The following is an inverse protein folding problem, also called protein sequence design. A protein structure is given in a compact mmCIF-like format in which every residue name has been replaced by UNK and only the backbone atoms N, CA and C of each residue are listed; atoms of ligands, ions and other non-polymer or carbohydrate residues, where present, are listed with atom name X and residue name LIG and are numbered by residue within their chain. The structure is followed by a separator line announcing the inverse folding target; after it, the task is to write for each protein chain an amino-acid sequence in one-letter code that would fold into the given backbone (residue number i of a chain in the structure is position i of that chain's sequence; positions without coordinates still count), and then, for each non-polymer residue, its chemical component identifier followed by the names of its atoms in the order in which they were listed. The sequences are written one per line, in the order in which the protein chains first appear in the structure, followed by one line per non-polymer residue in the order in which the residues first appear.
data_IF_669651222984
#
_entry.id   IF_669651222984
#
_cell.length_a   1.000
_cell.length_b   1.000
_cell.length_c   1.000
_cell.angle_alpha   90.00
_cell.angle_beta   90.00
_cell.angle_gamma   90.00
#
_symmetry.space_group_name_H-M   'P 1'
#
loop_
_entity.id
_entity.type
_entity.pdbx_description
1 polymer ?
#
# COMPACT_ATOMS: atom_id res chain seq x y z
N UNK A 1 -35.73 -1.20 -0.14
CA UNK A 1 -34.37 -0.43 -0.10
C UNK A 1 -33.33 -1.97 0.39
N UNK A 2 -32.26 -2.01 -0.43
CA UNK A 2 -31.21 -3.22 0.06
C UNK A 2 -30.06 -2.25 -0.17
N UNK A 3 -29.59 -1.49 0.56
CA UNK A 3 -28.07 -1.02 0.17
C UNK A 3 -26.70 -1.90 0.22
N UNK A 4 -25.97 -2.62 -0.66
CA UNK A 4 -25.48 -3.45 -0.48
C UNK A 4 -24.04 -2.20 0.33
N UNK A 5 -24.19 -3.28 1.43
CA UNK A 5 -23.07 -3.10 2.18
C UNK A 5 -21.60 -3.10 1.76
N UNK A 6 -21.23 -2.01 1.52
CA UNK A 6 -19.62 -2.01 0.75
C UNK A 6 -18.90 -3.14 2.20
N UNK A 7 -18.35 -4.17 1.61
CA UNK A 7 -17.43 -4.68 2.32
C UNK A 7 -16.13 -4.39 2.73
N UNK A 8 -15.76 -3.88 3.99
CA UNK A 8 -14.96 -3.36 4.05
C UNK A 8 -14.13 -4.44 5.52
N UNK A 9 -12.74 -4.27 5.78
CA UNK A 9 -11.71 -4.75 6.60
C UNK A 9 -12.19 -4.26 8.30
N UNK A 10 -12.78 -5.48 8.77
CA UNK A 10 -12.73 -4.87 10.81
C UNK A 10 -11.13 -4.96 10.83
N UNK A 11 -11.42 -3.83 12.13
CA UNK A 11 -10.16 -3.59 12.69
C UNK A 11 -9.24 -5.11 13.44
N UNK A 12 -9.70 -6.25 13.54
CA UNK A 12 -9.35 -7.29 13.56
C UNK A 12 -8.86 -8.18 11.97
N UNK A 13 -9.55 -8.01 10.96
CA UNK A 13 -9.01 -8.83 9.85
C UNK A 13 -7.64 -7.79 9.36
N UNK A 14 -7.71 -6.35 9.28
CA UNK A 14 -6.36 -5.55 9.19
C UNK A 14 -5.39 -6.58 9.75
N UNK A 15 -5.55 -6.55 11.68
CA UNK A 15 -4.50 -6.73 12.22
C UNK A 15 -3.89 -8.67 11.62
N UNK A 16 -4.76 -9.17 11.79
CA UNK A 16 -4.50 -10.37 10.97
C UNK A 16 -3.92 -10.51 10.12
N UNK A 17 -4.39 -9.78 8.84
CA UNK A 17 -3.46 -9.44 7.53
C UNK A 17 -1.86 -9.05 7.56
N UNK A 18 -2.03 -8.15 8.37
CA UNK A 18 -0.43 -7.35 8.33
C UNK A 18 0.42 -7.85 9.50
N UNK A 19 -0.31 -8.68 10.26
CA UNK A 19 1.20 -9.24 10.87
C UNK A 19 1.25 -10.78 10.60
N UNK A 20 0.01 -11.11 9.68
CA UNK A 20 0.29 -12.40 8.37
C UNK A 20 1.39 -12.00 7.36
N UNK A 21 1.16 -10.46 7.32
CA UNK A 21 2.58 -10.36 6.05
C UNK A 21 3.69 -10.29 6.35
N UNK A 22 3.75 -9.60 7.75
CA UNK A 22 5.20 -9.14 8.27
C UNK A 22 5.87 -10.51 8.91
N UNK A 23 5.17 -10.84 9.21
CA UNK A 23 5.88 -12.82 10.19
C UNK A 23 5.20 -13.67 9.43
N UNK A 24 4.77 -14.39 8.83
CA UNK A 24 4.07 -15.08 7.84
C UNK A 24 4.73 -16.67 8.40
N UNK A 25 3.59 -17.70 9.23
CA UNK A 25 4.04 -18.80 9.82
C UNK A 25 4.89 -20.09 8.07
N UNK A 26 6.29 -19.83 8.87
CA UNK A 26 6.84 -21.35 7.94
C UNK A 26 6.97 -21.25 6.67
N UNK A 27 7.53 -19.37 6.44
CA UNK A 27 7.92 -19.15 5.47
C UNK A 27 9.35 -18.54 5.99
N UNK A 28 10.25 -18.91 5.05
CA UNK A 28 11.58 -18.67 5.21
C UNK A 28 12.08 -17.64 4.12
N UNK A 29 11.54 -17.36 3.38
CA UNK A 29 11.98 -15.55 2.79
C UNK A 29 12.68 -14.89 3.62
N UNK A 30 13.36 -13.91 3.21
CA UNK A 30 14.54 -13.14 3.81
C UNK A 30 13.52 -12.31 4.68
N UNK A 31 13.99 -10.89 5.72
CA UNK A 31 13.29 -10.25 6.52
C UNK A 31 12.67 -9.07 5.70
N UNK A 32 13.05 -8.79 4.79
CA UNK A 32 13.08 -7.65 3.55
C UNK A 32 12.28 -8.34 3.13
N UNK A 33 11.25 -9.43 2.45
CA UNK A 33 10.24 -9.57 1.44
C UNK A 33 9.21 -9.44 2.40
N UNK A 34 9.38 -10.01 3.41
CA UNK A 34 8.19 -9.81 4.40
C UNK A 34 7.75 -8.50 4.70
N UNK A 35 8.61 -7.66 5.04
CA UNK A 35 8.82 -6.54 5.31
C UNK A 35 7.89 -5.54 4.24
N UNK A 36 8.74 -6.02 2.85
CA UNK A 36 7.92 -5.40 1.41
C UNK A 36 6.44 -5.65 1.49
N UNK A 37 6.28 -6.84 1.81
CA UNK A 37 4.66 -7.25 1.61
C UNK A 37 3.79 -6.20 2.37
N UNK A 38 4.35 -6.43 4.07
CA UNK A 38 3.76 -5.76 5.09
C UNK A 38 3.75 -4.23 4.59
N UNK A 39 5.09 -3.44 4.10
CA UNK A 39 4.61 -2.01 3.75
C UNK A 39 3.67 -1.65 2.11
N UNK A 40 3.29 -3.02 1.18
CA UNK A 40 2.28 -2.81 0.10
C UNK A 40 1.30 -2.73 0.88
N UNK A 41 1.05 -3.55 1.83
CA UNK A 41 -0.68 -3.38 2.71
C UNK A 41 -0.87 -2.75 3.12
N UNK A 42 0.19 -1.90 3.66
CA UNK A 42 -0.15 -0.74 4.28
C UNK A 42 -0.21 0.36 3.76
N UNK A 43 0.71 0.46 2.32
CA UNK A 43 0.45 2.18 1.66
C UNK A 43 -0.98 1.77 1.19
N UNK A 44 -1.66 1.10 0.95
CA UNK A 44 -3.02 0.47 0.59
C UNK A 44 -4.29 1.18 1.59
N UNK A 45 -3.95 0.68 2.66
CA UNK A 45 -5.14 0.67 4.17
C UNK A 45 -4.91 1.77 4.61
N UNK A 46 -3.48 3.05 4.56
CA UNK A 46 -2.90 4.02 5.10
C UNK A 46 -3.14 5.54 4.41
N UNK A 47 -2.46 4.88 3.14
CA UNK A 47 -2.23 5.51 2.35
C UNK A 47 -3.48 5.99 0.80
N UNK A 48 -4.55 5.18 1.35
CA UNK A 48 -5.79 4.23 -0.62
C UNK A 48 -4.65 4.25 -1.27
N UNK A 49 -3.45 4.14 -2.01
CA UNK A 49 -3.16 3.60 -3.09
C UNK A 49 -3.40 2.57 -3.50
N UNK A 50 -4.16 3.01 -5.16
CA UNK A 50 -4.24 1.81 -6.19
C UNK A 50 -3.01 1.22 -6.46
N UNK A 51 -3.75 0.00 -6.41
CA UNK A 51 -2.53 -0.82 -7.05
C UNK A 51 -1.84 -0.88 -8.17
N UNK A 52 -2.56 0.01 -9.40
CA UNK A 52 -1.71 0.53 -10.39
C UNK A 52 -1.20 1.72 -10.36
N UNK A 53 -1.03 2.54 -9.14
CA UNK A 53 -0.32 3.36 -8.88
C UNK A 53 1.27 2.93 -7.65
N UNK A 54 0.69 1.97 -6.75
CA UNK A 54 1.56 1.35 -6.11
C UNK A 54 3.03 0.78 -6.71
N UNK A 55 2.44 0.20 -7.84
CA UNK A 55 3.29 -0.62 -8.46
C UNK A 55 4.47 0.11 -9.12
N UNK A 56 3.66 1.39 -9.08
CA UNK A 56 4.91 2.43 -10.14
C UNK A 56 5.49 3.67 -8.92
N UNK A 57 5.03 3.97 -8.07
CA UNK A 57 5.67 4.33 -6.98
C UNK A 57 7.32 4.66 -7.09
N UNK A 58 7.60 5.44 -6.67
CA UNK A 58 9.16 5.88 -6.55
C UNK A 58 9.77 5.94 -5.29
N UNK A 59 11.37 5.44 -5.11
CA UNK A 59 11.79 5.82 -3.78
C UNK A 59 11.66 7.45 -2.93
N UNK A 60 12.19 7.86 -3.95
CA UNK A 60 12.21 9.39 -3.96
C UNK A 60 10.57 9.83 -3.20
N UNK A 61 9.52 8.98 -3.73
CA UNK A 61 7.97 9.63 -3.45
C UNK A 61 7.67 9.16 -2.25
N UNK A 62 8.62 8.38 -1.40
CA UNK A 62 8.60 7.59 -0.23
C UNK A 62 9.60 7.87 1.00
N UNK A 63 11.01 8.48 0.23
CA UNK A 63 11.77 8.29 1.39
C UNK A 63 12.85 10.21 0.70
N UNK A 64 12.96 10.78 1.52
CA UNK A 64 13.67 12.37 1.39
C UNK A 64 14.77 12.32 2.46
N UNK A 65 16.49 12.38 2.21
CA UNK A 65 17.76 12.13 2.78
C UNK A 65 17.59 10.94 4.04
N UNK A 66 17.38 9.77 3.46
CA UNK A 66 16.77 8.52 4.52
C UNK A 66 16.09 8.37 5.43
N UNK A 67 14.94 9.64 5.46
CA UNK A 67 13.58 9.90 6.15
C UNK A 67 12.42 9.98 5.60
N UNK A 68 11.54 8.90 6.35
CA UNK A 68 10.26 9.18 5.35
C UNK A 68 9.79 10.31 5.42
N UNK A 69 9.05 10.54 4.02
CA UNK A 69 8.05 11.66 3.65
C UNK A 69 6.96 11.71 5.08
N UNK A 70 6.47 13.05 5.06
CA UNK A 70 5.31 13.16 5.38
C UNK A 70 3.72 12.88 4.84
N UNK A 71 3.83 13.01 3.81
CA UNK A 71 2.99 13.17 2.88
C UNK A 71 3.70 12.23 1.58
N UNK A 72 2.57 11.10 0.96
CA UNK A 72 2.71 10.51 -0.42
C UNK A 72 2.12 11.18 -1.41
N UNK A 73 2.90 11.38 -2.59
CA UNK A 73 2.22 12.23 -3.75
C UNK A 73 1.79 11.28 -4.99
N UNK A 74 1.03 10.88 -5.38
CA UNK A 74 0.61 10.02 -6.48
C UNK A 74 0.84 11.32 -7.74
N UNK A 75 1.73 11.12 -8.80
CA UNK A 75 1.70 11.77 -10.17
C UNK A 75 0.75 11.49 -11.37
N UNK A 76 0.45 12.59 -11.42
CA UNK A 76 -0.54 12.33 -13.16
C UNK A 76 -0.12 10.88 -14.06
N UNK A 77 1.49 10.94 -14.12
CA UNK A 77 1.41 9.75 -15.01
C UNK A 77 1.13 8.12 -14.09
N UNK A 78 0.89 8.36 -12.91
CA UNK A 78 1.16 7.29 -12.05
C UNK A 78 -0.40 6.77 -12.35
N UNK A 79 -1.40 7.99 -11.88
CA UNK A 79 -2.87 7.97 -11.82
C UNK A 79 -3.79 7.44 -13.49
N UNK A 80 -4.41 6.61 -13.14
CA UNK A 80 -5.35 6.29 -14.25
C UNK A 80 -6.55 7.34 -14.78
N UNK A 81 -6.64 8.37 -13.74
CA UNK A 81 -7.32 9.81 -14.14
C UNK A 81 -7.09 11.35 -14.29
N UNK A 82 -5.20 10.94 -14.51
CA UNK A 82 -4.36 11.87 -14.83
C UNK A 82 -4.60 13.32 -13.84
N UNK A 83 -4.87 12.59 -12.46
CA UNK A 83 -5.07 13.98 -11.27
C UNK A 83 -4.03 13.33 -10.47
N UNK A 84 -3.14 14.69 -10.00
CA UNK A 84 -1.98 14.67 -9.00
C UNK A 84 -2.87 14.40 -7.71
N UNK A 85 -2.07 13.79 -6.71
CA UNK A 85 -2.62 14.18 -5.59
C UNK A 85 -1.98 14.17 -4.52
N UNK A 86 -1.75 14.50 -3.18
CA UNK A 86 -1.08 14.17 -1.65
C UNK A 86 -1.74 14.10 -1.05
N UNK A 87 -1.15 12.94 -0.50
CA UNK A 87 -1.70 12.16 1.12
C UNK A 87 -0.73 12.39 2.03
N UNK A 88 -1.47 12.85 3.31
CA UNK A 88 -1.03 12.33 4.40
C UNK A 88 -0.81 11.28 4.65
N UNK A 89 0.17 10.58 5.19
CA UNK A 89 0.56 9.28 5.85
C UNK A 89 0.70 9.08 7.52
N UNK A 90 0.15 7.65 7.53
CA UNK A 90 0.31 7.71 9.38
C UNK A 90 1.62 7.77 10.00
N UNK A 91 2.08 7.73 10.78
CA UNK A 91 3.43 7.22 12.02
C UNK A 91 3.59 5.73 11.66
N UNK A 92 2.39 4.95 11.93
CA UNK A 92 2.75 3.22 11.27
C UNK A 92 3.00 3.16 9.80
N UNK A 93 2.84 3.89 8.51
CA UNK A 93 3.09 4.39 7.59
C UNK A 93 4.87 4.19 7.34
N UNK A 94 4.75 5.56 8.44
CA UNK A 94 6.93 5.97 8.21
C UNK A 94 7.16 5.26 8.60
N UNK A 95 7.26 4.31 9.78
CA UNK A 95 7.83 3.89 10.31
C UNK A 95 7.87 2.34 9.58
N UNK A 96 7.16 2.32 8.55
CA UNK A 96 7.04 0.98 7.20
C UNK A 96 8.08 1.54 6.72
N UNK A 97 8.25 2.69 6.29
CA UNK A 97 9.42 3.17 4.96
C UNK A 97 10.58 3.22 5.13
N UNK A 98 10.39 4.03 6.66
CA UNK A 98 11.75 3.69 7.38
C UNK A 98 13.04 2.35 7.17
N UNK A 99 11.90 1.17 7.88
CA UNK A 99 12.41 0.39 7.26
C UNK A 99 12.81 -0.46 6.21
N UNK A 100 11.97 0.09 5.12
CA UNK A 100 12.18 -0.16 3.56
C UNK A 100 13.47 0.36 3.45
N UNK A 101 13.57 1.27 3.48
CA UNK A 101 15.01 2.08 3.27
C UNK A 101 16.09 1.38 3.86
N UNK A 102 16.10 0.86 5.27
CA UNK A 102 17.20 0.00 5.32
C UNK A 102 17.61 -1.30 5.18
N UNK A 103 16.36 -1.90 4.74
CA UNK A 103 16.33 -3.57 3.81
C UNK A 103 16.61 -2.93 2.46
N UNK A 104 16.05 -2.58 1.96
CA UNK A 104 15.60 -2.71 0.50
C UNK A 104 16.52 -1.45 -0.39
N UNK A 105 16.76 -0.23 0.02
CA UNK A 105 17.21 0.93 -0.33
C UNK A 105 18.17 1.89 0.10
N UNK A 106 19.11 1.54 1.27
CA UNK A 106 20.21 1.77 2.01
C UNK A 106 21.38 1.57 1.39
N UNK A 107 21.46 0.26 0.16
CA UNK A 107 22.90 0.06 -0.24
C UNK A 107 22.25 -0.39 -1.83
N UNK A 108 21.70 0.24 -1.75
CA UNK A 108 21.38 0.35 -3.84
C UNK A 108 22.78 0.78 -4.50
N UNK A 109 22.85 -0.68 -4.85
CA UNK A 109 24.18 -0.73 -6.17
C UNK A 109 23.65 -0.19 -7.73
N UNK A 110 23.12 0.91 -7.62
CA UNK A 110 23.21 1.58 -9.24
C UNK A 110 22.20 1.55 -10.20
N UNK A 111 22.11 2.53 -10.88
CA UNK A 111 21.45 2.73 -12.49
C UNK A 111 20.18 2.44 -13.23
N UNK A 112 19.11 2.59 -12.57
CA UNK A 112 17.60 3.15 -13.06
C UNK A 112 16.49 3.73 -12.59
N UNK A 113 15.31 3.34 -13.44
CA UNK A 113 14.29 4.01 -12.57
C UNK A 113 14.29 3.45 -10.87
N UNK A 114 13.99 4.24 -9.98
CA UNK A 114 14.29 3.74 -8.64
C UNK A 114 12.49 3.49 -8.02
N UNK A 115 12.15 2.46 -8.33
CA UNK A 115 10.74 2.09 -8.05
C UNK A 115 10.68 1.83 -6.80
N UNK A 116 9.63 1.73 -5.57
CA UNK A 116 9.55 1.90 -4.78
C UNK A 116 9.27 0.51 -3.91
N UNK A 117 9.26 -0.60 -4.73
CA UNK A 117 8.41 -1.83 -4.58
C UNK A 117 9.23 -2.53 -5.87
N UNK A 118 10.13 -4.11 -5.52
CA UNK A 118 10.48 -4.60 -6.37
C UNK A 118 10.16 -6.63 -6.11
N UNK A 119 9.77 -6.78 -7.13
CA UNK A 119 9.61 -8.42 -6.92
C UNK A 119 10.73 -9.25 -6.31
N UNK A 120 11.62 -9.13 -6.76
CA UNK A 120 12.82 -9.44 -5.88
C UNK A 120 14.31 -8.79 -5.71
N UNK A 121 15.17 -9.65 -5.45
CA UNK A 121 16.77 -9.16 -5.34
C UNK A 121 16.87 -8.24 -6.69
N UNK A 122 16.54 -8.86 -7.85
CA UNK A 122 17.43 -8.48 -8.97
C UNK A 122 16.92 -7.17 -9.72
N UNK A 123 15.95 -5.88 -8.56
CA UNK A 123 15.11 -5.16 -8.43
C UNK A 123 14.26 -4.91 -9.83
N UNK A 124 13.67 -6.07 -10.08
CA UNK A 124 12.15 -6.01 -11.53
C UNK A 124 11.81 -5.53 -10.31
N UNK A 125 10.33 -4.65 -11.10
CA UNK A 125 9.55 -4.10 -10.53
C UNK A 125 8.51 -5.05 -10.57
N UNK A 126 7.67 -4.53 -8.95
CA UNK A 126 6.66 -5.74 -9.02
C UNK A 126 5.18 -5.16 -9.47
N UNK A 127 4.52 -6.09 -10.55
CA UNK A 127 3.46 -6.04 -10.91
C UNK A 127 2.15 -6.06 -10.23
N UNK A 128 1.40 -5.18 -10.57
CA UNK A 128 -0.43 -5.37 -10.25
C UNK A 128 -0.62 -6.85 -9.99
N UNK A 129 -0.10 -7.71 -10.88
CA UNK A 129 -0.68 -8.92 -10.38
C UNK A 129 0.02 -9.86 -9.25
N UNK A 130 1.43 -9.52 -9.36
CA UNK A 130 1.94 -10.09 -7.90
C UNK A 130 1.33 -9.11 -6.72
N UNK A 131 1.11 -7.76 -6.72
CA UNK A 131 0.86 -7.32 -5.68
C UNK A 131 -0.43 -8.17 -5.08
N UNK A 132 -1.69 -8.22 -6.33
CA UNK A 132 -2.72 -8.59 -6.37
C UNK A 132 -2.71 -10.26 -5.27
N UNK A 133 -1.46 -11.27 -5.88
CA UNK A 133 -1.89 -12.26 -5.26
C UNK A 133 -0.85 -12.45 -3.96
N UNK A 134 -0.09 -11.40 -3.67
CA UNK A 134 0.19 -11.47 -2.12
C UNK A 134 -0.68 -10.87 -1.63
N UNK A 135 -1.64 -9.53 -1.75
CA UNK A 135 -3.07 -9.79 -0.55
C UNK A 135 -3.52 -10.49 -1.02
N UNK A 136 -4.20 -11.22 -2.10
CA UNK A 136 -4.81 -12.78 -1.89
C UNK A 136 -4.60 -13.54 -1.39
N UNK A 137 -3.25 -14.45 -1.29
CA UNK A 137 -2.45 -15.26 -0.43
C UNK A 137 -3.16 -15.15 1.21
N UNK A 138 -2.25 -13.70 1.37
CA UNK A 138 -2.60 -13.51 2.95
C UNK A 138 -3.82 -13.45 3.32
N UNK A 139 -4.51 -12.63 2.40
CA UNK A 139 -6.20 -12.89 2.72
C UNK A 139 -6.35 -14.18 3.50
N UNK A 140 -6.13 -15.06 2.05
CA UNK A 140 -6.64 -15.95 2.73
C UNK A 140 -6.22 -17.45 3.96
N UNK A 141 -4.96 -16.82 4.06
CA UNK A 141 -4.28 -17.36 5.39
C UNK A 141 -4.53 -17.24 6.02
N UNK A 142 -4.69 -15.71 6.50
CA UNK A 142 -4.75 -15.04 7.78
C UNK A 142 -6.15 -15.00 8.09
N UNK A 143 -7.11 -14.50 7.14
CA UNK A 143 -8.74 -14.35 7.14
C UNK A 143 -9.52 -15.90 6.80
N UNK A 144 -8.98 -16.33 6.34
CA UNK A 144 -9.71 -17.41 5.35
C UNK A 144 -10.96 -17.06 4.43
N UNK A 145 -10.32 -15.94 3.41
CA UNK A 145 -11.33 -15.84 2.34
C UNK A 145 -10.44 -14.81 1.47
N UNK A 146 -11.29 -14.30 0.12
CA UNK A 146 -9.94 -13.48 -0.74
C UNK A 146 -10.65 -12.30 0.06
N UNK A 147 -9.27 -11.31 -0.16
CA UNK A 147 -9.16 -10.11 0.04
C UNK A 147 -8.57 -9.36 -1.35
N UNK A 148 -8.91 -8.39 -1.86
CA UNK A 148 -8.40 -7.97 -3.10
C UNK A 148 -7.56 -6.57 -2.67
N UNK A 149 -6.68 -6.07 -3.36
CA UNK A 149 -6.15 -4.05 -3.07
C UNK A 149 -7.16 -3.80 -3.30
N UNK A 150 -8.41 -3.77 -3.98
CA UNK A 150 -9.29 -2.62 -4.10
C UNK A 150 -10.14 -2.50 -2.50
N UNK A 151 -10.18 -3.80 -2.10
CA UNK A 151 -10.75 -3.89 -0.47
C UNK A 151 -10.18 -2.72 0.97
N UNK A 152 -8.53 -3.27 0.61
CA UNK A 152 -7.83 -2.28 0.99
C UNK A 152 -8.08 -0.85 1.17
N UNK A 153 -7.55 -0.41 -0.09
CA UNK A 153 -8.09 0.85 -0.26
C UNK A 153 -9.41 1.96 0.01
N UNK A 154 -10.74 0.61 -0.17
CA UNK A 154 -12.29 0.94 0.23
C UNK A 154 -12.20 1.09 1.70
N UNK A 155 -11.47 0.22 2.28
CA UNK A 155 -11.62 0.08 3.87
C UNK A 155 -10.76 1.53 4.45
N UNK A 156 -9.97 1.74 3.65
CA UNK A 156 -9.13 3.47 3.99
C UNK A 156 -10.10 4.30 3.67
N UNK A 157 -10.86 3.95 2.89
CA UNK A 157 -12.04 5.35 1.85
C UNK A 157 -12.67 5.38 3.42
N UNK A 158 -13.47 4.59 4.04
CA UNK A 158 -14.52 4.26 4.57
C UNK A 158 -14.10 4.83 5.93
N UNK A 159 -12.88 4.71 6.39
CA UNK A 159 -12.62 5.12 7.38
C UNK A 159 -11.86 6.16 7.58
N UNK A 160 -11.65 6.84 6.73
CA UNK A 160 -11.77 8.70 6.16
C UNK A 160 -13.04 9.10 6.22
N UNK A 161 -13.81 8.75 5.38
CA UNK A 161 -15.36 9.38 5.79
C UNK A 161 -16.52 9.41 7.39
N UNK A 162 -15.56 8.61 7.84
CA UNK A 162 -15.77 8.59 9.77
C UNK A 162 -15.62 9.59 10.25
N UNK A 163 -14.37 10.60 9.76
CA UNK A 163 -13.53 11.20 10.34
C UNK A 163 -13.45 12.49 9.89
N UNK A 164 -13.37 12.54 8.65
CA UNK A 164 -14.08 13.57 7.61
C UNK A 164 -14.92 14.14 6.87
N UNK A 165 -15.06 15.59 6.31
CA UNK A 165 -15.82 15.56 5.10
C UNK A 165 -15.89 14.78 3.50
N UNK A 166 -16.66 14.10 3.29
CA UNK A 166 -16.84 14.29 1.67
C UNK A 166 -15.55 14.61 0.84
N UNK A 167 -16.19 15.51 0.52
CA UNK A 167 -14.66 16.60 0.05
C UNK A 167 -13.09 16.10 0.39
N UNK A 168 -12.98 15.89 1.67
CA UNK A 168 -11.98 15.62 2.16
C UNK A 168 -11.57 14.84 1.25
N UNK A 169 -12.35 13.46 1.82
CA UNK A 169 -12.12 12.14 1.24
C UNK A 169 -12.04 11.97 -0.24
N UNK A 170 -12.60 13.02 -0.88
CA UNK A 170 -12.47 12.85 -2.46
C UNK A 170 -11.19 13.51 -2.81
N UNK A 171 -10.62 14.58 -2.81
CA UNK A 171 -9.39 15.15 -2.51
C UNK A 171 -8.40 14.80 -3.06
N UNK A 172 -8.37 13.56 -1.82
CA UNK A 172 -7.41 12.75 -1.20
C UNK A 172 -7.46 11.66 -1.89
N UNK A 173 -7.92 11.03 -2.22
CA UNK A 173 -8.63 9.63 -3.35
C UNK A 173 -8.60 9.67 -5.01
N UNK A 174 -8.49 11.38 -5.14
CA UNK A 174 -8.62 11.74 -6.55
C UNK A 174 -9.76 11.44 -7.28
N UNK A 175 -10.86 11.81 -6.81
CA UNK A 175 -12.15 11.85 -7.75
C UNK A 175 -12.40 11.27 -8.58
N UNK A 176 -13.19 10.43 -8.83
CA UNK A 176 -14.57 10.14 -9.48
C UNK A 176 -15.17 8.71 -9.12
N UNK A 177 -16.37 9.16 -8.51
CA UNK A 177 -17.37 7.88 -8.18
C UNK A 177 -16.99 7.21 -7.21
N UNK A 178 -17.42 6.72 -5.88
CA UNK A 178 -17.59 5.49 -5.31
C UNK A 178 -18.64 4.92 -6.17
N UNK A 179 -18.34 4.53 -6.31
CA UNK A 179 -19.40 3.24 -7.31
C UNK A 179 -19.21 1.85 -6.64
#
# INVERSE_FOLDING_TARGET
MNRSQFSTLTPDECDKLLSHLQQPPGNTAPPRVHHRNYTIALTMLDAGCRVGELVQLEQNQCVFNSTPVNTLTIFKSQAKNKHERTIPISSRLRDALEKMYRLWWCGDHDHGTRYAFYANWCMRPLTVRQAQRIITSAGKLSIGRDIHPHLLRHTFATRLMTKTSMRVVQELLGHKNLS
#
